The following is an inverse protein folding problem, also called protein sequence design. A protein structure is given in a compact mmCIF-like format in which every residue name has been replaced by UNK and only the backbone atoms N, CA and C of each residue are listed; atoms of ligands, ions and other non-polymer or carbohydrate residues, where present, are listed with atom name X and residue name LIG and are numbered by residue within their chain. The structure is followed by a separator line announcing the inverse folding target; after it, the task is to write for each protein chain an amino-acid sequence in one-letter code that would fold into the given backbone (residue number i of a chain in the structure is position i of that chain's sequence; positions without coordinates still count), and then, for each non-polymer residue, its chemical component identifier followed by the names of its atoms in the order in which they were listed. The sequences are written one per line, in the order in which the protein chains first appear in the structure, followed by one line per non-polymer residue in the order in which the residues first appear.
data_IF_695728974844
#
_entry.id   IF_695728974844
#
_cell.length_a   1.000
_cell.length_b   1.000
_cell.length_c   1.000
_cell.angle_alpha   90.00
_cell.angle_beta   90.00
_cell.angle_gamma   90.00
#
_symmetry.space_group_name_H-M   'P 1'
#
loop_
_entity.id
_entity.type
_entity.pdbx_description
1 polymer ?
#
# COMPACT_ATOMS: atom_id res chain seq x y z
N UNK A 1 -9.12 -20.80 -2.43
CA UNK A 1 -8.82 -19.48 -2.93
C UNK A 1 -7.89 -20.22 -4.04
N UNK A 2 -8.38 -19.88 -5.25
CA UNK A 2 -7.15 -20.68 -6.26
C UNK A 2 -6.32 -19.38 -6.68
N UNK A 3 -5.05 -19.69 -6.57
CA UNK A 3 -3.74 -18.91 -6.60
C UNK A 3 -4.27 -18.25 -7.62
N UNK A 4 -4.56 -17.50 -7.47
CA UNK A 4 -4.42 -16.31 -9.08
C UNK A 4 -3.24 -16.61 -10.08
N UNK A 5 -3.20 -17.54 -11.16
CA UNK A 5 -1.84 -18.05 -12.17
C UNK A 5 -1.48 -16.49 -12.62
N UNK A 6 -0.15 -16.17 -11.58
CA UNK A 6 0.66 -15.17 -12.22
C UNK A 6 0.96 -15.62 -13.53
N UNK A 7 0.54 -14.00 -14.14
CA UNK A 7 0.66 -14.32 -15.87
C UNK A 7 2.23 -13.65 -15.87
N UNK A 8 2.90 -14.96 -16.06
CA UNK A 8 4.77 -15.72 -16.57
C UNK A 8 4.07 -15.88 -17.53
N UNK A 9 4.87 -15.46 -18.38
CA UNK A 9 4.22 -16.39 -19.76
C UNK A 9 5.18 -17.26 -19.81
N UNK A 10 4.22 -18.56 -20.33
CA UNK A 10 5.09 -19.98 -20.42
C UNK A 10 5.51 -19.94 -21.87
N UNK A 11 6.87 -20.26 -22.15
CA UNK A 11 7.43 -20.42 -23.09
C UNK A 11 6.70 -21.56 -24.00
N UNK A 12 6.44 -21.86 -25.60
CA UNK A 12 6.86 -20.77 -26.09
C UNK A 12 5.92 -19.93 -26.24
N UNK A 13 6.78 -18.50 -26.74
CA UNK A 13 6.07 -17.43 -26.78
C UNK A 13 5.16 -16.89 -27.86
N UNK A 14 3.70 -16.71 -28.07
CA UNK A 14 2.83 -16.43 -29.00
C UNK A 14 3.78 -15.60 -30.41
N UNK A 15 3.82 -16.48 -31.20
CA UNK A 15 4.20 -15.39 -32.18
C UNK A 15 3.46 -14.62 -32.76
N UNK A 16 4.42 -13.46 -33.12
CA UNK A 16 3.55 -12.20 -33.36
C UNK A 16 3.73 -11.05 -31.94
N UNK A 17 4.36 -11.77 -30.65
CA UNK A 17 3.98 -10.57 -29.62
C UNK A 17 5.16 -9.55 -29.63
N UNK A 18 4.70 -8.20 -29.70
CA UNK A 18 5.66 -7.27 -29.62
C UNK A 18 5.19 -6.53 -28.31
N UNK A 19 5.07 -7.06 -27.37
CA UNK A 19 5.01 -6.37 -25.93
C UNK A 19 6.30 -6.43 -25.01
N UNK A 20 6.31 -5.90 -23.45
CA UNK A 20 7.59 -5.76 -23.13
C UNK A 20 8.07 -7.45 -22.77
N UNK A 21 10.05 -7.82 -22.75
CA UNK A 21 10.00 -8.67 -22.44
C UNK A 21 11.18 -8.17 -21.33
N UNK A 22 10.79 -8.82 -20.42
CA UNK A 22 11.84 -8.96 -18.88
C UNK A 22 13.31 -9.16 -19.70
N UNK A 23 14.35 -8.31 -18.92
CA UNK A 23 16.29 -8.29 -19.15
C UNK A 23 16.39 -7.83 -21.01
N UNK A 24 15.56 -7.70 -21.64
CA UNK A 24 15.93 -8.21 -23.11
C UNK A 24 16.51 -6.67 -23.77
N UNK A 25 15.96 -5.20 -22.87
CA UNK A 25 16.59 -4.14 -23.01
C UNK A 25 17.83 -4.15 -22.41
N UNK A 26 18.66 -4.97 -21.48
CA UNK A 26 19.74 -4.88 -20.91
C UNK A 26 20.78 -5.65 -22.02
N UNK A 27 20.32 -6.28 -22.41
CA UNK A 27 21.05 -7.43 -23.47
C UNK A 27 22.31 -7.17 -24.51
N UNK A 28 22.59 -5.70 -25.08
CA UNK A 28 23.25 -5.12 -25.65
C UNK A 28 23.65 -4.90 -26.69
N UNK A 29 23.01 -6.79 -27.24
CA UNK A 29 23.19 -6.73 -28.49
C UNK A 29 21.83 -7.91 -29.61
N UNK A 30 21.73 -7.68 -30.37
CA UNK A 30 20.64 -8.13 -31.12
C UNK A 30 20.30 -9.34 -31.68
N UNK A 31 20.96 -10.67 -31.22
CA UNK A 31 20.93 -12.24 -31.80
C UNK A 31 18.84 -12.40 -31.40
N UNK A 32 18.56 -12.81 -32.57
CA UNK A 32 17.14 -13.43 -32.68
C UNK A 32 16.48 -14.41 -31.53
N UNK A 33 17.92 -14.97 -30.72
CA UNK A 33 17.39 -16.11 -29.89
C UNK A 33 17.57 -15.70 -28.35
N UNK A 34 18.19 -14.68 -27.73
CA UNK A 34 18.23 -14.09 -26.34
C UNK A 34 17.01 -13.78 -25.88
N UNK A 35 15.25 -13.99 -26.45
CA UNK A 35 14.54 -13.55 -25.91
C UNK A 35 14.18 -14.54 -24.73
N UNK A 36 13.97 -16.14 -25.50
CA UNK A 36 14.17 -17.22 -24.32
C UNK A 36 15.05 -17.36 -23.19
N UNK A 37 16.25 -16.72 -23.68
CA UNK A 37 17.09 -16.97 -22.42
C UNK A 37 17.10 -16.22 -21.67
N UNK A 38 16.81 -14.87 -21.64
CA UNK A 38 15.32 -13.88 -20.82
C UNK A 38 14.91 -13.79 -20.29
N UNK A 39 13.33 -14.43 -20.73
CA UNK A 39 12.53 -15.44 -19.98
C UNK A 39 12.79 -16.19 -19.37
N UNK A 40 13.75 -17.33 -19.44
CA UNK A 40 14.10 -18.00 -18.73
C UNK A 40 14.88 -17.26 -17.40
N UNK A 41 16.04 -16.20 -17.91
CA UNK A 41 16.48 -16.16 -16.29
C UNK A 41 15.49 -15.47 -15.65
N UNK A 42 14.14 -14.52 -16.26
CA UNK A 42 13.63 -13.90 -15.53
C UNK A 42 12.74 -15.17 -14.27
N UNK A 43 12.41 -16.39 -14.76
CA UNK A 43 11.88 -17.01 -14.51
C UNK A 43 12.41 -17.63 -13.07
N UNK A 44 13.80 -18.20 -13.68
CA UNK A 44 14.68 -18.79 -12.46
C UNK A 44 14.53 -17.93 -10.71
N UNK A 45 15.08 -16.57 -11.28
CA UNK A 45 15.44 -15.35 -10.53
C UNK A 45 13.88 -15.32 -9.61
N UNK A 46 12.65 -15.08 -10.35
CA UNK A 46 11.09 -14.99 -9.75
C UNK A 46 10.65 -16.08 -8.51
N UNK A 47 11.43 -17.19 -9.08
CA UNK A 47 11.45 -18.46 -8.10
C UNK A 47 12.48 -18.73 -7.29
N UNK A 48 13.36 -18.03 -7.47
CA UNK A 48 14.57 -18.11 -5.83
C UNK A 48 14.02 -17.18 -5.07
N UNK A 49 13.40 -15.78 -5.43
CA UNK A 49 12.80 -14.76 -5.00
C UNK A 49 11.71 -15.17 -3.87
N UNK A 50 10.75 -16.06 -4.62
CA UNK A 50 9.73 -16.53 -4.08
C UNK A 50 10.27 -17.60 -2.64
N UNK A 51 11.22 -18.73 -3.23
CA UNK A 51 11.92 -19.65 -2.51
C UNK A 51 12.27 -19.28 -1.07
N UNK A 52 12.79 -18.16 -1.54
CA UNK A 52 13.62 -16.92 -0.35
C UNK A 52 12.81 -16.64 0.66
N UNK A 53 11.76 -15.66 -0.12
CA UNK A 53 10.42 -14.93 0.60
C UNK A 53 10.48 -16.44 1.58
N UNK A 54 9.28 -17.23 1.12
CA UNK A 54 9.23 -18.62 2.28
C UNK A 54 9.92 -18.66 3.03
N UNK A 55 11.17 -19.45 2.76
CA UNK A 55 12.23 -19.59 3.73
C UNK A 55 11.99 -18.50 4.82
N UNK A 56 11.95 -17.38 4.59
CA UNK A 56 11.72 -16.08 5.42
C UNK A 56 10.90 -16.23 6.55
N UNK A 57 9.92 -16.30 5.64
CA UNK A 57 8.23 -16.51 6.17
C UNK A 57 8.79 -18.24 7.36
N UNK A 58 9.09 -18.91 6.76
CA UNK A 58 8.98 -19.92 7.53
C UNK A 58 9.97 -20.28 9.23
N UNK A 59 11.46 -19.34 9.11
CA UNK A 59 12.33 -19.25 10.01
C UNK A 59 11.43 -18.10 11.36
N UNK A 60 10.80 -16.76 10.37
CA UNK A 60 10.13 -15.95 11.24
C UNK A 60 9.08 -16.81 12.58
N UNK A 61 8.19 -17.78 11.27
CA UNK A 61 7.12 -18.39 12.25
C UNK A 61 7.91 -19.67 13.35
N UNK A 62 8.98 -19.91 12.53
CA UNK A 62 9.61 -20.89 13.88
C UNK A 62 10.52 -20.44 14.76
N UNK A 63 11.13 -18.63 15.07
CA UNK A 63 11.53 -17.93 15.56
C UNK A 63 11.10 -17.90 17.36
N UNK A 64 11.21 -18.22 18.08
CA UNK A 64 10.64 -17.73 19.66
C UNK A 64 10.04 -16.63 19.69
N UNK A 65 8.71 -16.30 19.72
CA UNK A 65 8.37 -15.21 20.47
C UNK A 65 8.86 -14.33 21.61
N UNK A 66 9.64 -13.51 21.75
CA UNK A 66 10.49 -12.94 22.35
C UNK A 66 9.84 -12.49 23.63
N UNK A 67 9.74 -11.97 25.04
CA UNK A 67 8.93 -12.26 25.81
C UNK A 67 9.11 -10.60 26.31
N UNK A 68 7.95 -9.52 26.10
CA UNK A 68 8.03 -8.35 26.29
C UNK A 68 8.75 -8.07 27.82
N UNK A 69 9.50 -7.05 27.67
CA UNK A 69 10.51 -6.62 29.02
C UNK A 69 9.48 -5.89 29.78
N UNK A 70 8.84 -5.13 28.94
CA UNK A 70 7.95 -3.51 29.53
C UNK A 70 6.52 -3.81 29.22
N UNK A 71 5.40 -3.80 29.67
CA UNK A 71 3.95 -3.63 29.60
C UNK A 71 4.10 -2.79 28.06
N UNK A 72 2.87 -2.70 27.55
CA UNK A 72 2.70 -2.37 26.53
C UNK A 72 2.29 -0.76 26.35
N UNK A 73 1.04 -0.58 27.58
CA UNK A 73 0.70 0.70 27.89
C UNK A 73 2.08 1.79 28.18
N UNK A 74 3.52 1.05 28.94
CA UNK A 74 4.47 1.72 29.31
C UNK A 74 4.82 2.45 27.94
N UNK A 75 4.89 1.50 26.96
CA UNK A 75 5.68 1.97 25.81
C UNK A 75 5.00 2.75 25.14
N UNK A 76 3.73 2.61 24.86
CA UNK A 76 2.67 3.49 24.40
C UNK A 76 3.20 4.80 25.19
N UNK A 77 2.86 5.18 26.20
CA UNK A 77 3.16 5.84 26.99
C UNK A 77 4.31 6.86 26.46
N UNK A 78 5.21 6.34 26.81
CA UNK A 78 6.92 6.38 26.22
C UNK A 78 6.66 7.22 24.87
N UNK A 79 6.07 6.53 24.29
CA UNK A 79 5.84 7.07 22.70
C UNK A 79 5.23 7.92 22.09
N UNK A 80 3.99 8.17 23.27
CA UNK A 80 2.91 9.54 23.18
C UNK A 80 4.11 10.88 23.27
N UNK A 81 4.92 9.73 25.37
CA UNK A 81 5.71 11.33 25.44
C UNK A 81 6.86 11.89 24.50
N UNK A 82 7.62 10.44 23.53
CA UNK A 82 8.24 11.07 22.53
C UNK A 82 7.78 12.02 21.59
N UNK A 83 6.56 11.75 21.05
CA UNK A 83 6.21 11.89 19.91
C UNK A 83 5.10 13.62 20.68
N UNK A 84 5.00 13.74 21.79
CA UNK A 84 4.42 15.41 22.04
C UNK A 84 6.46 16.16 22.39
N UNK A 85 7.05 15.78 22.67
CA UNK A 85 8.07 16.73 23.02
C UNK A 85 8.74 17.07 21.52
N UNK A 86 8.84 15.83 20.63
CA UNK A 86 9.78 15.89 19.09
C UNK A 86 8.98 16.38 18.05
N UNK A 87 7.60 15.68 17.96
CA UNK A 87 6.70 15.69 17.13
C UNK A 87 5.65 16.36 17.10
N UNK A 88 4.86 16.86 17.95
CA UNK A 88 3.86 17.20 17.95
C UNK A 88 2.49 17.54 17.20
N UNK A 89 2.99 17.81 15.94
CA UNK A 89 2.10 17.83 14.81
C UNK A 89 1.74 15.95 13.97
N UNK A 90 2.69 14.91 15.03
CA UNK A 90 2.28 14.04 14.48
C UNK A 90 1.35 13.14 15.44
N UNK A 91 1.18 13.65 16.94
CA UNK A 91 0.07 13.06 17.76
C UNK A 91 -1.09 14.19 17.47
N UNK A 92 -0.99 15.37 16.75
CA UNK A 92 -2.19 16.18 16.66
C UNK A 92 -1.97 15.91 14.92
N UNK A 93 -2.95 15.10 14.45
CA UNK A 93 -3.57 15.02 13.53
C UNK A 93 -4.54 15.72 12.94
N UNK A 94 -4.37 16.82 13.65
CA UNK A 94 -5.31 18.12 13.68
C UNK A 94 -5.68 17.72 12.04
N UNK A 95 -6.89 17.95 11.45
CA UNK A 95 -7.59 18.37 10.20
C UNK A 95 -6.96 19.86 10.42
N UNK A 96 -5.92 20.47 10.57
CA UNK A 96 -5.58 21.69 10.50
C UNK A 96 -5.98 22.69 9.95
N UNK A 97 -7.42 22.90 9.65
CA UNK A 97 -7.93 23.46 9.08
C UNK A 97 -7.64 24.85 8.84
N UNK A 98 -6.44 24.96 8.00
CA UNK A 98 -5.76 26.43 7.51
C UNK A 98 -6.59 27.22 7.31
N UNK A 99 -7.33 28.37 8.06
CA UNK A 99 -8.47 28.99 7.36
C UNK A 99 -7.85 29.65 6.20
N UNK A 100 -8.95 29.40 5.08
CA UNK A 100 -8.80 29.47 3.70
C UNK A 100 -8.81 31.31 3.72
N UNK A 101 -8.45 31.91 3.16
CA UNK A 101 -7.66 33.13 2.87
C UNK A 101 -8.78 33.78 1.80
N UNK A 102 -9.17 32.60 1.49
CA UNK A 102 -10.18 33.08 -0.34
C UNK A 102 -11.54 32.48 0.39
N UNK A 103 -12.87 33.18 0.28
CA UNK A 103 -13.96 32.52 0.66
C UNK A 103 -14.09 31.28 0.44
N UNK A 104 -15.15 30.06 0.93
CA UNK A 104 -15.41 28.33 0.32
C UNK A 104 -16.30 28.77 -1.04
N UNK A 105 -15.49 28.44 -1.87
CA UNK A 105 -16.28 28.26 -3.24
C UNK A 105 -18.06 27.25 -2.87
N UNK A 106 -18.97 27.97 -2.86
CA UNK A 106 -20.62 27.25 -3.03
C UNK A 106 -20.41 25.82 -2.74
N UNK A 107 -20.29 25.17 -1.49
CA UNK A 107 -20.64 23.49 -2.39
C UNK A 107 -18.67 22.81 -1.73
N UNK A 108 -18.03 23.66 -1.14
CA UNK A 108 -16.91 23.05 -0.80
C UNK A 108 -16.44 23.42 0.50
N UNK A 109 -16.15 22.36 0.95
CA UNK A 109 -15.53 22.48 2.24
C UNK A 109 -14.23 22.53 2.53
N UNK A 110 -13.01 22.74 1.68
CA UNK A 110 -11.64 22.26 1.85
C UNK A 110 -10.95 21.75 2.34
N UNK A 111 -11.74 20.83 2.74
CA UNK A 111 -10.86 19.15 2.57
C UNK A 111 -10.39 18.62 1.62
N UNK A 112 -9.57 18.30 1.17
CA UNK A 112 -9.01 17.26 -0.13
C UNK A 112 -8.78 15.95 0.86
N UNK A 113 -9.83 14.96 -0.03
CA UNK A 113 -9.55 13.70 1.19
C UNK A 113 -8.69 13.07 0.85
N UNK A 114 -7.87 13.08 1.64
CA UNK A 114 -6.70 11.59 1.64
C UNK A 114 -7.66 10.58 1.07
N UNK A 115 -8.03 10.25 0.02
CA UNK A 115 -8.41 9.07 -0.73
C UNK A 115 -7.79 9.74 -1.79
N UNK A 116 -6.52 8.40 -2.32
CA UNK A 116 -6.04 8.60 -3.11
C UNK A 116 -7.04 8.55 -4.53
N UNK A 117 -7.01 9.14 -5.65
CA UNK A 117 -7.68 9.46 -6.68
C UNK A 117 -7.45 8.10 -7.25
N UNK A 118 -6.02 7.51 -7.69
CA UNK A 118 -5.40 6.58 -8.45
C UNK A 118 -6.08 5.02 -7.75
N UNK A 119 -6.46 4.88 -6.72
CA UNK A 119 -7.32 3.82 -6.16
C UNK A 119 -8.27 3.26 -6.31
N UNK A 120 -9.27 4.11 -6.50
CA UNK A 120 -10.51 3.84 -6.63
C UNK A 120 -10.61 3.92 -8.29
N UNK A 121 -10.48 4.93 -8.32
CA UNK A 121 -10.63 6.00 -9.89
C UNK A 121 -9.94 5.41 -11.19
N UNK A 122 -9.24 4.45 -11.34
CA UNK A 122 -8.70 3.67 -12.53
C UNK A 122 -10.14 2.67 -13.47
N UNK A 123 -10.41 3.39 -14.16
CA UNK A 123 -11.38 2.50 -15.45
C UNK A 123 -12.69 2.72 -14.79
N UNK A 124 -13.19 3.80 -13.60
CA UNK A 124 -14.35 3.83 -13.43
C UNK A 124 -14.92 4.66 -13.71
N UNK A 125 -16.67 4.80 -14.11
CA UNK A 125 -16.86 6.00 -14.29
C UNK A 125 -17.59 6.86 -13.31
N UNK A 126 -17.81 8.59 -13.34
CA UNK A 126 -17.89 9.48 -12.81
C UNK A 126 -18.69 9.03 -11.39
N UNK A 127 -19.72 8.78 -12.15
CA UNK A 127 -20.90 8.58 -10.97
C UNK A 127 -20.66 7.47 -10.02
N UNK A 128 -19.96 6.54 -10.31
CA UNK A 128 -19.71 5.28 -9.72
C UNK A 128 -18.60 5.78 -8.57
N UNK A 129 -17.80 6.51 -8.85
CA UNK A 129 -16.60 7.15 -8.23
C UNK A 129 -17.41 8.14 -7.03
N UNK A 130 -18.49 8.80 -7.64
CA UNK A 130 -18.73 9.73 -6.70
C UNK A 130 -19.30 9.23 -5.53
N UNK A 131 -20.41 7.85 -5.78
CA UNK A 131 -20.71 7.14 -4.77
C UNK A 131 -20.66 6.61 -3.71
N UNK A 132 -19.43 6.11 -4.27
CA UNK A 132 -18.65 5.29 -3.49
C UNK A 132 -17.37 6.24 -1.94
N UNK A 133 -16.81 7.35 -3.03
CA UNK A 133 -16.25 8.26 -2.41
C UNK A 133 -17.27 8.87 -1.13
N UNK A 134 -18.50 9.13 -1.42
CA UNK A 134 -19.17 9.81 -0.58
C UNK A 134 -19.67 8.55 0.26
N UNK A 135 -19.37 7.10 -0.28
CA UNK A 135 -20.04 6.32 0.98
C UNK A 135 -19.05 5.97 1.98
N UNK A 136 -17.70 5.99 1.85
CA UNK A 136 -16.63 6.01 2.26
C UNK A 136 -16.16 7.20 3.44
N UNK A 137 -16.76 8.16 2.93
CA UNK A 137 -17.02 9.49 3.92
C UNK A 137 -17.90 9.20 4.78
N UNK A 138 -18.78 9.04 4.58
CA UNK A 138 -20.21 8.70 5.83
C UNK A 138 -19.52 7.56 6.55
N UNK A 139 -18.70 6.22 6.30
CA UNK A 139 -18.43 5.62 6.95
C UNK A 139 -17.21 6.03 8.23
N UNK A 140 -16.45 6.51 7.36
CA UNK A 140 -15.26 7.26 8.25
C UNK A 140 -15.62 8.45 9.30
N UNK A 141 -16.99 9.04 8.78
CA UNK A 141 -17.76 9.62 9.59
C UNK A 141 -18.33 9.50 11.08
N UNK A 142 -19.19 8.11 10.60
CA UNK A 142 -19.46 7.16 11.72
C UNK A 142 -18.55 6.60 12.43
N UNK A 143 -17.15 5.95 11.85
CA UNK A 143 -15.98 5.51 12.78
C UNK A 143 -15.27 6.47 13.79
N UNK A 144 -15.46 7.62 13.26
CA UNK A 144 -15.03 8.70 13.79
C UNK A 144 -16.06 9.13 15.47
N UNK A 145 -16.97 8.87 15.29
CA UNK A 145 -18.45 9.04 15.97
C UNK A 145 -17.82 8.14 17.17
N UNK A 146 -18.41 7.03 16.79
CA UNK A 146 -18.20 5.44 17.45
C UNK A 146 -16.49 5.38 17.98
N UNK A 147 -15.54 6.04 17.70
CA UNK A 147 -13.96 5.98 18.06
C UNK A 147 -14.63 6.55 19.80
N UNK A 148 -14.17 5.72 21.12
CA UNK A 148 -14.47 6.16 21.62
C UNK A 148 -13.16 7.11 22.43
N UNK A 149 -13.01 7.99 23.44
CA UNK A 149 -11.58 8.37 23.72
C UNK A 149 -10.89 7.00 24.27
N UNK A 150 -9.59 7.61 23.79
CA UNK A 150 -8.79 6.74 23.74
C UNK A 150 -8.50 5.92 25.65
N UNK A 151 -8.76 5.09 25.62
CA UNK A 151 -8.95 4.31 26.76
C UNK A 151 -7.76 4.82 28.22
N UNK A 152 -6.85 5.79 27.67
CA UNK A 152 -5.72 5.98 28.24
C UNK A 152 -6.02 7.59 28.88
N UNK A 153 -7.06 7.91 28.52
CA UNK A 153 -7.03 9.72 28.82
C UNK A 153 -8.28 9.34 29.95
N UNK A 154 -8.52 8.56 31.10
CA UNK A 154 -9.12 8.39 32.31
C UNK A 154 -7.92 8.31 33.21
#
# INVERSE_FOLDING_TARGET
MESSKTFMRHLPITPGYSGFVPYLSCQGTSSEDDMSHCLRIFQENTQRYKDQLEEFRCSVATAPKLKPICSEETVLRTLHQYYRQYHPFSLECKDLKKPLQEPPIPGWAGYLPRARVTELGCATRYTVMARNCYRDFLNITEQARRAHLKPYEE
#
